data_IF_939747465565
#
_entry.id   IF_939747465565
#
_cell.length_a   1.000
_cell.length_b   1.000
_cell.length_c   1.000
_cell.angle_alpha   90.00
_cell.angle_beta   90.00
_cell.angle_gamma   90.00
#
_symmetry.space_group_name_H-M   'P 1'
#
loop_
_entity.id
_entity.type
_entity.pdbx_description
1 polymer ?
#
# COMPACT_ATOMS: atom_id res chain seq x y z
N UNK A 1 17.46 5.60 -15.96
CA UNK A 1 17.05 6.19 -14.40
C UNK A 1 17.78 5.38 -13.67
N UNK A 2 18.72 6.15 -12.82
CA UNK A 2 19.72 5.45 -11.97
C UNK A 2 19.01 5.04 -11.08
N UNK A 3 18.92 3.97 -10.33
CA UNK A 3 18.14 2.83 -9.25
C UNK A 3 18.77 3.93 -7.71
N UNK A 4 18.19 4.07 -6.36
CA UNK A 4 18.55 4.30 -5.11
C UNK A 4 18.98 3.08 -4.88
N UNK A 5 20.56 3.41 -4.49
CA UNK A 5 21.60 2.49 -4.08
C UNK A 5 21.25 2.32 -2.38
N UNK A 6 21.81 0.92 -2.07
CA UNK A 6 20.96 0.88 -0.32
C UNK A 6 22.11 -0.02 -0.36
N UNK A 7 22.45 0.40 1.32
CA UNK A 7 23.65 -0.48 1.49
C UNK A 7 23.30 -2.06 1.51
N UNK A 8 24.16 -2.75 2.24
CA UNK A 8 23.91 -4.26 2.40
C UNK A 8 23.54 -4.48 3.91
N UNK A 9 22.44 -5.19 3.91
CA UNK A 9 21.71 -5.57 5.25
C UNK A 9 20.86 -4.33 5.61
N UNK A 10 20.83 -2.68 4.42
CA UNK A 10 19.40 -2.25 4.70
C UNK A 10 18.28 -2.28 4.21
N UNK A 11 17.51 -1.84 5.01
CA UNK A 11 15.75 -2.34 4.07
C UNK A 11 15.82 -1.22 3.29
N UNK A 12 14.52 -1.89 2.07
CA UNK A 12 13.95 -0.72 1.20
C UNK A 12 13.31 0.09 1.61
N UNK A 13 13.04 1.52 1.51
CA UNK A 13 11.81 1.87 1.75
C UNK A 13 11.03 2.54 1.05
N UNK A 14 9.95 2.42 0.95
CA UNK A 14 9.28 2.91 -0.31
C UNK A 14 7.85 3.75 -0.39
N UNK A 15 7.76 5.05 -0.46
CA UNK A 15 7.06 6.09 0.26
C UNK A 15 5.85 6.57 -1.05
N UNK A 16 4.92 6.45 -1.03
CA UNK A 16 3.85 7.05 -2.31
C UNK A 16 3.46 8.70 -1.30
N UNK A 17 3.99 9.37 -1.99
CA UNK A 17 3.43 11.11 -1.91
C UNK A 17 2.77 11.29 -3.03
N UNK A 18 1.68 12.16 -2.35
CA UNK A 18 0.64 12.63 -3.45
C UNK A 18 0.79 14.22 -3.33
N UNK A 19 0.53 14.74 -4.29
CA UNK A 19 1.08 16.42 -4.13
C UNK A 19 -0.46 16.58 -4.92
N UNK A 20 -1.22 18.11 -4.27
CA UNK A 20 -1.89 18.53 -4.94
C UNK A 20 -1.46 19.50 -5.71
N UNK A 21 -1.32 19.42 -7.16
CA UNK A 21 -1.10 19.92 -8.29
C UNK A 21 -2.21 20.98 -8.47
N UNK A 22 -2.94 20.94 -8.34
CA UNK A 22 -4.02 22.06 -8.65
C UNK A 22 -4.34 23.63 -7.84
N UNK A 23 -5.23 24.62 -8.36
CA UNK A 23 -5.49 26.06 -7.63
C UNK A 23 -6.31 25.81 -6.44
N UNK A 24 -7.10 24.86 -5.97
CA UNK A 24 -7.82 24.80 -4.89
C UNK A 24 -7.52 23.66 -3.95
N UNK A 25 -7.76 23.82 -2.77
CA UNK A 25 -8.21 22.13 -1.64
C UNK A 25 -8.83 21.23 -2.11
N UNK A 26 -8.17 20.01 -2.24
CA UNK A 26 -8.96 18.98 -2.23
C UNK A 26 -9.01 17.85 -1.50
N UNK A 27 -10.07 17.07 -1.41
CA UNK A 27 -10.46 16.30 -0.75
C UNK A 27 -9.82 14.49 -0.96
N UNK A 28 -8.72 14.40 0.08
CA UNK A 28 -8.36 12.58 -0.61
C UNK A 28 -8.82 11.66 0.66
N UNK A 29 -8.97 10.86 0.37
CA UNK A 29 -9.33 9.82 1.04
C UNK A 29 -7.96 8.89 1.40
N UNK A 30 -7.87 8.56 3.09
CA UNK A 30 -6.63 7.63 3.32
C UNK A 30 -6.52 6.44 3.27
N UNK A 31 -5.88 5.72 2.83
CA UNK A 31 -5.64 4.02 3.10
C UNK A 31 -6.05 3.85 4.73
N UNK A 32 -6.38 2.63 4.90
CA UNK A 32 -6.78 2.30 5.99
C UNK A 32 -6.64 0.67 6.48
N UNK A 33 -6.31 0.21 7.74
CA UNK A 33 -6.95 -1.22 8.08
C UNK A 33 -7.74 -1.69 8.68
N UNK A 34 -8.74 -0.22 9.14
CA UNK A 34 -10.13 -1.20 10.41
C UNK A 34 -11.26 -0.85 9.51
N UNK A 35 -11.54 -1.81 8.27
CA UNK A 35 -12.70 -2.28 8.10
C UNK A 35 -13.91 -1.69 8.19
N UNK A 36 -13.29 -0.10 7.47
CA UNK A 36 -14.45 0.44 6.74
C UNK A 36 -14.32 1.05 5.17
N UNK A 37 -15.39 1.44 4.60
CA UNK A 37 -15.21 1.91 2.96
C UNK A 37 -13.78 2.94 2.53
N UNK A 38 -13.12 2.55 2.40
CA UNK A 38 -12.02 3.52 2.09
C UNK A 38 -11.19 2.84 0.56
N UNK A 39 -9.87 3.87 0.23
CA UNK A 39 -9.00 3.94 -0.56
C UNK A 39 -7.97 2.60 -0.12
N UNK A 40 -7.93 1.78 -1.27
CA UNK A 40 -6.80 0.90 -1.20
C UNK A 40 -5.41 1.21 -1.17
N UNK A 41 -4.68 0.82 -0.95
CA UNK A 41 -3.08 0.53 -1.23
C UNK A 41 -2.15 -0.70 -1.09
N UNK A 42 -1.65 -0.84 -1.71
CA UNK A 42 -0.79 -2.40 -2.18
C UNK A 42 0.62 -1.90 -2.54
N UNK A 43 1.70 -2.80 -2.44
CA UNK A 43 3.04 -2.66 -2.46
C UNK A 43 3.51 -4.61 -3.23
N UNK A 44 4.67 -4.46 -3.77
CA UNK A 44 5.49 -5.68 -4.07
C UNK A 44 6.52 -5.54 -4.65
N UNK A 45 7.32 -5.93 -4.04
CA UNK A 45 8.70 -6.05 -4.35
C UNK A 45 9.19 -7.02 -5.48
N UNK A 46 9.78 -6.78 -6.60
CA UNK A 46 10.33 -7.80 -7.56
C UNK A 46 11.80 -7.74 -7.55
N UNK A 47 12.48 -8.89 -7.51
CA UNK A 47 13.76 -9.09 -7.77
C UNK A 47 13.86 -9.71 -9.19
N UNK A 48 14.01 -9.32 -10.16
CA UNK A 48 14.04 -10.03 -11.63
C UNK A 48 12.33 -10.63 -11.80
N UNK A 49 12.44 -11.58 -12.13
CA UNK A 49 10.70 -12.06 -12.18
C UNK A 49 9.87 -12.74 -10.81
N UNK A 50 10.98 -12.39 -9.88
CA UNK A 50 10.47 -13.09 -8.51
C UNK A 50 9.99 -11.95 -7.34
N UNK A 51 8.65 -12.47 -7.20
CA UNK A 51 8.27 -11.33 -6.52
C UNK A 51 8.14 -11.82 -4.73
N UNK A 52 9.02 -10.91 -4.15
CA UNK A 52 8.90 -11.40 -2.36
C UNK A 52 8.43 -10.82 -1.63
N UNK A 53 8.01 -11.38 -0.48
CA UNK A 53 7.01 -11.13 0.22
C UNK A 53 7.70 -10.12 2.01
N UNK A 54 7.64 -9.07 2.40
CA UNK A 54 8.04 -8.75 3.01
C UNK A 54 8.18 -9.54 4.13
N UNK A 55 9.21 -9.60 4.90
CA UNK A 55 9.61 -10.07 6.20
C UNK A 55 10.16 -9.01 7.11
N UNK A 56 9.84 -8.99 8.33
CA UNK A 56 10.19 -8.00 9.49
C UNK A 56 8.89 -7.96 10.59
N UNK A 57 9.21 -7.31 11.85
CA UNK A 57 8.44 -6.85 12.64
C UNK A 57 7.07 -5.98 12.05
N UNK A 58 6.46 -6.41 10.82
CA UNK A 58 6.00 -5.89 10.15
C UNK A 58 5.99 -4.01 9.90
N UNK A 59 6.62 -4.51 8.56
CA UNK A 59 5.81 -3.63 7.49
C UNK A 59 4.43 -4.37 7.66
N UNK A 60 3.40 -3.95 8.04
CA UNK A 60 2.01 -4.26 8.86
C UNK A 60 1.27 -3.50 6.86
N UNK A 61 1.08 -4.57 6.24
CA UNK A 61 0.31 -4.52 5.09
C UNK A 61 -1.04 -4.92 6.52
N UNK A 62 -1.21 -3.44 6.38
CA UNK A 62 -2.44 -3.06 7.17
C UNK A 62 -3.67 -3.04 6.08
N UNK A 63 -4.10 -4.33 5.38
CA UNK A 63 -5.36 -4.82 4.48
C UNK A 63 -5.69 -5.88 4.66
N UNK A 64 -6.69 -6.32 5.94
CA UNK A 64 -7.91 -6.57 5.69
C UNK A 64 -8.90 -5.83 5.30
N UNK A 65 -9.47 -5.90 3.95
CA UNK A 65 -10.97 -5.56 3.22
C UNK A 65 -12.08 -5.99 4.39
N UNK A 66 -12.17 -5.29 5.72
CA UNK A 66 -13.31 -5.73 6.22
C UNK A 66 -14.23 -4.66 5.99
N UNK A 67 -14.99 -4.99 4.72
CA UNK A 67 -15.87 -3.71 4.54
C UNK A 67 -16.54 -3.45 5.80
N UNK A 68 -16.97 -2.08 6.21
CA UNK A 68 -17.77 -1.56 7.40
C UNK A 68 -18.58 -0.91 6.80
N UNK A 69 -20.07 -0.48 7.21
CA UNK A 69 -20.95 0.35 6.65
C UNK A 69 -20.70 1.88 7.24
N UNK A 70 -19.64 1.87 8.31
CA UNK A 70 -19.53 3.05 8.73
C UNK A 70 -18.32 4.01 8.35
N UNK A 71 -18.68 5.22 8.17
CA UNK A 71 -17.51 6.41 7.80
C UNK A 71 -17.25 7.16 8.40
N UNK A 72 -15.61 7.27 8.33
CA UNK A 72 -15.70 8.28 9.44
C UNK A 72 -14.98 9.56 8.95
N UNK A 73 -14.86 10.98 9.37
CA UNK A 73 -14.42 12.29 9.30
C UNK A 73 -12.47 12.27 9.01
N UNK A 74 -11.99 11.58 9.94
CA UNK A 74 -10.48 10.93 10.45
C UNK A 74 -10.72 10.51 8.86
N UNK A 75 -10.88 10.13 8.18
CA UNK A 75 -10.41 9.20 7.25
C UNK A 75 -9.92 10.06 5.60
N UNK A 76 -10.38 11.59 5.77
CA UNK A 76 -10.34 12.28 4.99
C UNK A 76 -8.86 13.31 5.21
N UNK A 77 -8.06 13.76 4.19
CA UNK A 77 -7.50 14.66 4.52
C UNK A 77 -7.94 15.80 3.16
N UNK A 78 -7.64 17.13 3.86
CA UNK A 78 -7.84 18.24 2.71
C UNK A 78 -6.87 18.56 2.59
N UNK A 79 -6.46 18.59 1.35
CA UNK A 79 -4.83 18.81 0.88
C UNK A 79 -5.19 20.82 0.09
N UNK A 80 -4.31 21.34 0.75
CA UNK A 80 -4.28 22.57 0.17
C UNK A 80 -3.23 23.01 -1.40
N UNK A 81 -3.83 23.28 -2.32
CA UNK A 81 -2.81 24.02 -3.38
C UNK A 81 -1.23 23.88 -2.91
N UNK A 82 -0.38 23.03 -3.81
CA UNK A 82 0.64 22.70 -3.59
C UNK A 82 1.65 21.97 -2.60
N UNK A 83 -0.03 21.37 -1.73
CA UNK A 83 0.18 20.74 -0.54
C UNK A 83 0.92 19.40 -0.91
N UNK A 84 1.76 18.68 -0.03
CA UNK A 84 1.96 17.03 -0.22
C UNK A 84 1.71 16.27 0.81
N UNK A 85 1.19 15.19 0.49
CA UNK A 85 1.37 14.29 2.19
C UNK A 85 1.79 12.75 1.48
N UNK A 86 2.31 11.89 2.17
CA UNK A 86 2.66 10.43 2.15
C UNK A 86 1.22 9.70 2.31
N UNK A 87 0.73 9.05 1.41
CA UNK A 87 -0.80 8.12 1.66
C UNK A 87 0.18 7.09 2.22
N UNK A 88 1.36 5.97 1.46
CA UNK A 88 1.32 4.71 2.05
C UNK A 88 2.95 4.56 2.14
N UNK A 89 3.48 3.95 3.18
CA UNK A 89 5.16 3.68 2.94
C UNK A 89 5.17 2.14 2.87
N UNK A 90 6.34 1.89 2.98
CA UNK A 90 6.15 -0.14 3.19
C UNK A 90 7.98 0.52 3.41
N UNK A 91 8.02 -0.72 4.11
CA UNK A 91 9.75 -1.28 4.69
C UNK A 91 9.75 -2.82 4.10
N UNK A 92 11.01 -2.71 3.62
CA UNK A 92 11.70 -4.66 3.29
C UNK A 92 12.53 -4.68 3.73
N UNK A 93 12.78 -5.31 4.89
CA UNK A 93 13.94 -5.70 5.31
C UNK A 93 14.74 -7.30 5.46
N UNK A 94 13.61 -8.06 4.34
CA UNK A 94 14.16 -9.13 4.43
C UNK A 94 13.82 -9.89 3.32
N UNK A 95 14.19 -11.18 2.44
CA UNK A 95 13.51 -11.92 1.92
C UNK A 95 13.20 -13.48 2.14
N UNK A 96 12.55 -14.22 1.66
CA UNK A 96 11.94 -15.67 2.25
C UNK A 96 13.43 -16.08 1.58
N UNK A 97 13.64 -17.46 2.46
CA UNK A 97 14.77 -18.37 2.04
C UNK A 97 13.96 -19.58 2.11
N UNK A 98 13.50 -20.04 0.83
CA UNK A 98 12.76 -21.30 1.06
C UNK A 98 13.80 -22.87 0.86
N UNK A 99 14.87 -22.11 0.70
CA UNK A 99 16.21 -23.43 1.47
C UNK A 99 16.01 -24.78 0.02
N UNK A 100 15.65 -24.05 -1.18
CA UNK A 100 15.75 -24.89 -2.44
C UNK A 100 14.26 -25.75 -2.53
N UNK A 101 13.01 -25.29 -2.07
CA UNK A 101 11.90 -25.76 -2.16
C UNK A 101 11.29 -25.42 -3.43
N UNK A 102 10.71 -26.73 -3.99
CA UNK A 102 9.92 -26.46 -5.90
C UNK A 102 8.89 -26.28 -5.45
N UNK A 103 8.16 -25.99 -4.60
CA UNK A 103 6.77 -25.64 -4.49
C UNK A 103 6.44 -24.26 -3.63
N UNK A 104 5.96 -23.31 -4.10
CA UNK A 104 5.59 -21.92 -2.77
C UNK A 104 4.33 -22.21 -2.27
N UNK A 105 4.06 -23.72 -1.73
CA UNK A 105 2.94 -23.72 -1.31
C UNK A 105 2.69 -23.65 0.26
N UNK A 106 1.41 -23.76 0.82
CA UNK A 106 2.00 -23.23 2.59
C UNK A 106 2.44 -23.61 3.66
N UNK A 107 3.06 -25.39 3.43
CA UNK A 107 4.19 -25.68 4.28
C UNK A 107 5.51 -25.31 3.83
N UNK A 108 5.72 -24.91 2.51
CA UNK A 108 6.89 -24.17 1.73
C UNK A 108 7.36 -22.96 3.03
N UNK A 109 6.05 -21.86 2.66
CA UNK A 109 5.55 -20.44 3.22
C UNK A 109 6.21 -21.16 5.15
N UNK A 110 5.26 -22.03 6.16
CA UNK A 110 5.62 -22.21 7.08
C UNK A 110 7.13 -22.37 7.52
N UNK A 111 7.47 -22.77 6.71
CA UNK A 111 9.64 -23.29 6.85
C UNK A 111 10.56 -22.13 6.20
N UNK A 112 9.98 -21.02 5.83
CA UNK A 112 10.43 -20.21 4.96
C UNK A 112 11.46 -19.54 6.24
N UNK A 113 12.74 -19.01 5.73
CA UNK A 113 13.97 -18.44 6.76
C UNK A 113 13.49 -16.64 6.73
N UNK A 114 13.15 -16.00 7.17
CA UNK A 114 13.91 -14.49 6.69
C UNK A 114 15.39 -14.56 6.45
N UNK A 115 15.52 -13.83 5.97
CA UNK A 115 17.59 -13.84 5.36
C UNK A 115 17.15 -12.09 5.17
N UNK A 116 18.83 -11.21 5.27
CA UNK A 116 18.37 -9.96 4.82
C UNK A 116 18.64 -9.91 3.29
N UNK A 117 18.17 -8.69 2.62
CA UNK A 117 18.34 -8.50 1.36
C UNK A 117 19.15 -8.92 0.41
N UNK A 118 19.47 -9.77 -0.78
CA UNK A 118 20.80 -10.59 -1.11
C UNK A 118 21.60 -8.83 -2.33
N UNK A 119 22.41 -8.73 -2.85
CA UNK A 119 22.88 -8.21 -3.30
C UNK A 119 22.17 -8.09 -4.98
N UNK A 120 21.23 -6.83 -5.59
CA UNK A 120 21.06 -6.85 -6.56
C UNK A 120 20.24 -5.84 -7.16
N UNK A 121 19.27 -5.91 -8.25
CA UNK A 121 18.32 -4.87 -8.58
C UNK A 121 17.00 -5.53 -8.03
N UNK A 122 16.02 -4.48 -7.21
CA UNK A 122 15.20 -4.63 -6.74
C UNK A 122 13.81 -3.59 -7.17
N UNK A 123 12.89 -3.82 -7.98
CA UNK A 123 11.61 -3.06 -8.42
C UNK A 123 10.34 -3.36 -7.43
N UNK A 124 10.42 -1.90 -6.68
CA UNK A 124 9.59 -1.90 -5.69
C UNK A 124 7.82 -1.50 -6.35
N UNK A 125 6.89 -1.22 -6.68
CA UNK A 125 5.55 -1.15 -7.07
C UNK A 125 4.74 -0.81 -6.01
N UNK A 126 4.57 0.31 -5.51
CA UNK A 126 3.31 0.48 -4.58
C UNK A 126 2.35 1.53 -5.14
N UNK A 127 0.72 1.03 -4.93
CA UNK A 127 -0.11 1.48 -5.32
C UNK A 127 -0.99 1.89 -4.68
N UNK A 128 -2.26 2.92 -4.71
CA UNK A 128 -3.16 3.70 -4.27
C UNK A 128 -4.04 3.70 -5.23
N UNK A 129 -5.80 3.27 -5.13
CA UNK A 129 -6.60 3.39 -5.50
C UNK A 129 -7.97 3.54 -4.35
N UNK A 130 -8.83 4.97 -4.93
CA UNK A 130 -10.01 5.41 -4.26
C UNK A 130 -10.62 5.35 -5.27
N UNK A 131 -11.60 4.81 -5.51
CA UNK A 131 -12.83 4.35 -6.58
C UNK A 131 -14.00 3.65 -5.33
N UNK A 132 -14.98 4.44 -5.44
CA UNK A 132 -16.32 4.61 -4.46
C UNK A 132 -17.54 2.98 -5.05
N UNK A 133 -17.41 3.02 -6.45
CA UNK A 133 -18.21 1.88 -6.76
C UNK A 133 -17.72 0.82 -7.04
N UNK A 134 -16.51 0.28 -6.91
CA UNK A 134 -15.22 -0.74 -6.65
C UNK A 134 -15.60 -0.94 -4.62
N UNK A 135 -15.16 0.24 -4.07
CA UNK A 135 -15.86 -0.03 -2.54
C UNK A 135 -16.76 -0.73 -2.49
N UNK A 136 -18.01 -0.18 -3.21
CA UNK A 136 -19.45 -0.36 -2.81
C UNK A 136 -19.71 -2.29 -3.40
N UNK A 137 -18.64 -2.63 -4.97
CA UNK A 137 -19.07 -3.94 -5.13
C UNK A 137 -18.57 -4.81 -4.89
N UNK A 138 -17.37 -4.82 -4.49
CA UNK A 138 -15.92 -5.57 -3.55
C UNK A 138 -16.76 -6.41 -2.49
N UNK A 139 -17.99 -5.49 -1.89
CA UNK A 139 -19.00 -5.87 -0.74
C UNK A 139 -19.55 -7.31 -0.88
N UNK A 140 -19.36 -8.28 -0.02
CA UNK A 140 -19.90 -9.93 -0.60
C UNK A 140 -21.19 -10.08 -0.78
N UNK A 141 -21.70 -9.97 -1.65
CA UNK A 141 -22.81 -11.05 -1.75
C UNK A 141 -23.81 -10.58 -1.39
N UNK A 142 -24.99 -10.41 -1.82
CA UNK A 142 -26.34 -10.05 -1.67
C UNK A 142 -26.92 -9.42 -0.20
N UNK A 143 -26.52 -8.21 0.21
CA UNK A 143 -26.76 -7.20 1.15
C UNK A 143 -26.57 -5.97 0.71
N UNK A 144 -27.59 -5.06 0.49
CA UNK A 144 -27.42 -3.62 0.03
C UNK A 144 -26.42 -2.91 1.04
N UNK A 145 -25.77 -2.21 1.01
CA UNK A 145 -25.04 -1.85 2.30
C UNK A 145 -24.94 0.10 2.31
N UNK A 146 -26.22 -0.27 3.38
CA UNK A 146 -26.29 1.13 3.20
C UNK A 146 -25.06 2.07 4.36
N UNK A 147 -24.43 2.83 3.93
CA UNK A 147 -23.11 3.81 4.27
C UNK A 147 -23.51 4.75 5.06
N UNK A 148 -23.30 4.63 6.81
CA UNK A 148 -23.64 5.80 7.89
C UNK A 148 -22.50 6.32 8.11
N UNK A 149 -22.56 7.81 7.96
CA UNK A 149 -21.84 8.55 8.28
C UNK A 149 -21.58 9.33 9.41
N UNK A 150 -20.48 9.69 10.13
CA UNK A 150 -19.61 10.12 10.91
C UNK A 150 -20.24 12.11 10.79
N UNK A 151 -20.83 13.14 11.68
CA UNK A 151 -20.88 14.31 11.15
C UNK A 151 -20.00 14.40 10.45
N UNK A 152 -20.34 15.58 9.04
CA UNK A 152 -19.41 15.99 7.68
C UNK A 152 -18.65 15.17 7.55
N UNK A 153 -18.59 13.61 7.59
CA UNK A 153 -17.84 12.98 6.45
C UNK A 153 -18.81 12.55 5.34
N UNK A 154 -19.85 12.69 5.51
CA UNK A 154 -20.66 12.55 3.89
C UNK A 154 -20.04 13.73 3.54
N UNK A 155 -20.11 14.58 3.13
CA UNK A 155 -19.65 16.19 2.51
C UNK A 155 -18.17 15.63 2.09
N UNK A 156 -16.88 15.43 3.14
CA UNK A 156 -16.06 14.62 2.56
C UNK A 156 -15.81 13.67 1.68
N UNK A 157 -16.41 12.43 1.98
CA UNK A 157 -16.81 10.97 1.12
C UNK A 157 -17.21 12.13 -0.09
N UNK A 158 -18.11 12.51 -0.64
CA UNK A 158 -19.03 12.76 -1.66
C UNK A 158 -17.74 14.27 -2.45
N UNK A 159 -16.96 14.58 -1.67
CA UNK A 159 -15.93 15.43 -2.39
C UNK A 159 -14.57 14.64 -2.38
N UNK A 160 -14.33 14.41 -1.56
CA UNK A 160 -13.13 13.03 -1.84
C UNK A 160 -12.59 13.00 -3.41
N UNK A 161 -11.44 13.24 -4.13
CA UNK A 161 -11.29 12.92 -5.70
C UNK A 161 -10.72 11.34 -5.78
N UNK A 162 -11.94 10.75 -6.78
CA UNK A 162 -11.63 9.30 -6.86
C UNK A 162 -10.13 9.24 -8.14
N UNK A 163 -9.31 8.17 -7.88
CA UNK A 163 -8.02 8.88 -8.33
C UNK A 163 -7.05 7.09 -7.96
N UNK A 164 -6.47 6.77 -9.11
CA UNK A 164 -5.99 5.76 -8.94
C UNK A 164 -4.33 6.25 -9.58
N UNK A 165 -3.46 5.87 -8.48
CA UNK A 165 -1.54 6.01 -8.67
C UNK A 165 -0.81 4.98 -8.63
N UNK A 166 -0.47 4.54 -9.51
CA UNK A 166 0.82 3.43 -9.21
C UNK A 166 2.31 4.17 -9.69
N UNK A 167 3.23 3.57 -9.07
CA UNK A 167 4.47 3.69 -8.59
C UNK A 167 5.59 3.19 -8.34
N UNK A 168 6.14 2.86 -9.50
CA UNK A 168 7.69 1.87 -9.46
C UNK A 168 8.74 2.73 -9.26
N UNK A 169 9.35 1.91 -8.37
CA UNK A 169 10.71 2.38 -8.09
C UNK A 169 12.02 1.47 -7.51
N UNK A 170 12.99 1.89 -8.52
CA UNK A 170 13.87 0.69 -8.29
C UNK A 170 15.10 1.11 -7.65
N UNK A 171 15.73 0.05 -6.79
CA UNK A 171 16.62 -0.05 -5.93
C UNK A 171 17.90 -1.01 -6.21
N UNK A 172 19.11 -0.37 -5.79
CA UNK A 172 20.02 -1.48 -6.00
C UNK A 172 20.71 -1.80 -4.49
N UNK A 173 21.13 -2.86 -4.57
CA UNK A 173 21.17 -3.67 -3.31
C UNK A 173 22.73 -3.93 -3.42
N UNK A 174 23.53 -3.48 -2.99
CA UNK A 174 25.20 -3.16 -3.43
C UNK A 174 25.54 -4.00 -2.54
N UNK A 175 27.16 -5.02 -3.06
CA UNK A 175 27.57 -5.77 -2.08
C UNK A 175 28.86 -4.74 -1.01
N UNK A 176 29.14 -5.40 0.32
CA UNK A 176 30.37 -4.84 0.67
C UNK A 176 31.38 -4.54 -0.07
#
# INVERSE_FOLDING_TARGET
MTGTEVKPGKPITATLTVTNRGTRPCVIAKPIWDGAPAASAYDRLMRGREELVPVGPRSEPRVQVVVSDYVTKGRFLVLPPLGSVDLYWVTYEGELDFGGAKSRDKAAYAKAKPIPLRPGTYDCTIAYDFNRERILSESMTGLRRELRFDPGAKDLWDSAIETSVRLTKRFKVVRE
#
